data_IF_110617080208
#
_entry.id   IF_110617080208
#
_cell.length_a   1.000
_cell.length_b   1.000
_cell.length_c   1.000
_cell.angle_alpha   90.00
_cell.angle_beta   90.00
_cell.angle_gamma   90.00
#
_symmetry.space_group_name_H-M   'P 1'
#
loop_
_entity.id
_entity.type
_entity.pdbx_description
1 polymer ?
#
# COMPACT_ATOMS: atom_id res chain seq x y z
N UNK A 1 -35.75 18.76 -13.00
CA UNK A 1 -34.64 18.59 -13.65
C UNK A 1 -33.54 18.71 -12.83
N UNK A 2 -32.84 17.38 -12.70
CA UNK A 2 -31.34 17.48 -11.79
C UNK A 2 -31.54 16.05 -11.54
N UNK A 3 -30.63 15.47 -11.99
CA UNK A 3 -29.20 15.36 -12.22
C UNK A 3 -28.29 13.84 -11.25
N UNK A 4 -28.86 12.87 -12.35
CA UNK A 4 -28.34 11.35 -11.59
C UNK A 4 -26.64 11.87 -12.03
N UNK A 5 -26.23 11.43 -10.77
CA UNK A 5 -24.78 11.82 -10.89
C UNK A 5 -23.89 9.83 -11.27
N UNK A 6 -23.88 9.74 -12.41
CA UNK A 6 -23.46 8.59 -12.71
C UNK A 6 -22.15 7.80 -12.18
N UNK A 7 -22.39 7.46 -10.71
CA UNK A 7 -20.96 6.63 -10.57
C UNK A 7 -20.33 5.46 -11.75
N UNK A 8 -19.34 6.35 -12.11
CA UNK A 8 -18.45 5.67 -13.19
C UNK A 8 -17.99 4.38 -12.25
N UNK A 9 -18.31 3.07 -12.16
CA UNK A 9 -17.77 1.79 -11.65
C UNK A 9 -16.39 1.67 -13.19
N UNK A 10 -15.40 2.02 -12.82
CA UNK A 10 -14.14 1.76 -13.75
C UNK A 10 -14.42 0.13 -13.83
N UNK A 11 -14.73 -0.69 -14.95
CA UNK A 11 -14.64 -2.35 -15.29
C UNK A 11 -13.40 -3.02 -14.55
N UNK A 12 -13.30 -3.95 -14.62
CA UNK A 12 -12.16 -4.46 -14.18
C UNK A 12 -11.07 -4.58 -15.45
N UNK A 13 -9.88 -4.55 -14.02
CA UNK A 13 -8.57 -4.02 -14.71
C UNK A 13 -7.81 -5.56 -14.45
N UNK A 14 -7.98 -5.08 -16.20
CA UNK A 14 -6.18 -6.38 -16.67
C UNK A 14 -4.77 -6.27 -16.37
N UNK A 15 -4.67 -7.22 -16.03
CA UNK A 15 -3.00 -7.51 -16.80
C UNK A 15 -2.27 -8.58 -17.41
N UNK A 16 -1.80 -8.60 -17.90
CA UNK A 16 -0.93 -9.12 -19.02
C UNK A 16 0.28 -9.59 -18.26
N UNK A 17 0.83 -11.24 -17.74
CA UNK A 17 1.66 -11.44 -17.50
C UNK A 17 2.99 -11.45 -18.31
N UNK A 18 4.05 -10.98 -17.46
CA UNK A 18 4.90 -10.61 -17.69
C UNK A 18 6.55 -11.82 -17.13
N UNK A 19 7.55 -11.96 -18.36
CA UNK A 19 8.63 -12.82 -17.99
C UNK A 19 8.87 -12.25 -16.25
N UNK A 20 9.50 -13.20 -15.40
CA UNK A 20 8.88 -13.15 -13.96
C UNK A 20 8.28 -12.40 -12.93
N UNK A 21 7.24 -12.23 -13.65
CA UNK A 21 6.02 -11.94 -12.66
C UNK A 21 5.56 -13.04 -11.87
N UNK A 22 5.57 -12.83 -10.95
CA UNK A 22 4.58 -13.45 -9.48
C UNK A 22 3.39 -13.28 -9.22
N UNK A 23 2.26 -14.08 -8.67
CA UNK A 23 1.47 -13.34 -8.30
C UNK A 23 1.32 -12.27 -7.01
N UNK A 24 2.67 -12.66 -6.07
CA UNK A 24 2.95 -11.71 -5.59
C UNK A 24 3.16 -10.48 -6.09
N UNK A 25 3.87 -9.96 -6.50
CA UNK A 25 4.30 -8.88 -7.41
C UNK A 25 3.34 -8.15 -8.22
N UNK A 26 2.76 -9.16 -8.95
CA UNK A 26 1.46 -8.76 -9.60
C UNK A 26 0.60 -7.97 -8.59
N UNK A 27 -0.24 -8.80 -7.41
CA UNK A 27 -0.82 -8.14 -6.47
C UNK A 27 -0.41 -7.11 -5.63
N UNK A 28 0.95 -7.46 -5.45
CA UNK A 28 1.25 -5.96 -4.49
C UNK A 28 2.04 -4.38 -5.48
N UNK A 29 1.68 -5.03 -6.75
CA UNK A 29 1.66 -3.96 -8.04
C UNK A 29 0.29 -2.97 -7.73
N UNK A 30 -0.77 -3.80 -7.94
CA UNK A 30 -2.35 -3.35 -7.98
C UNK A 30 -2.75 -3.18 -6.39
N UNK A 31 -1.82 -3.41 -5.37
CA UNK A 31 -2.71 -3.05 -3.99
C UNK A 31 -4.01 -3.79 -3.60
N UNK A 32 -3.35 -5.58 -3.93
CA UNK A 32 -5.05 -6.40 -3.75
C UNK A 32 -3.73 -7.20 -3.10
N UNK A 33 -4.65 -8.03 -2.47
CA UNK A 33 -3.98 -9.71 -1.72
C UNK A 33 -3.86 -10.80 -3.36
N UNK A 34 -2.86 -11.67 -2.47
CA UNK A 34 -2.67 -13.07 -3.53
C UNK A 34 -3.62 -13.63 -3.92
N UNK A 35 -4.41 -13.96 -2.72
CA UNK A 35 -5.63 -15.08 -2.54
C UNK A 35 -6.61 -14.27 -3.25
N UNK A 36 -7.21 -12.45 -2.95
CA UNK A 36 -8.32 -12.39 -3.97
C UNK A 36 -7.54 -12.39 -6.07
N UNK A 37 -6.15 -12.33 -6.02
CA UNK A 37 -6.11 -12.02 -7.22
C UNK A 37 -6.00 -13.83 -7.56
N UNK A 38 -5.73 -14.70 -6.48
CA UNK A 38 -5.48 -15.99 -7.37
C UNK A 38 -7.60 -16.21 -7.30
N UNK A 39 -8.14 -16.14 -6.00
CA UNK A 39 -9.88 -16.23 -6.28
C UNK A 39 -10.75 -15.93 -7.61
N UNK A 40 -10.08 -14.38 -8.21
CA UNK A 40 -10.38 -13.58 -9.07
C UNK A 40 -9.85 -14.47 -10.61
N UNK A 41 -9.19 -14.86 -10.52
CA UNK A 41 -8.41 -15.95 -11.62
C UNK A 41 -8.62 -17.62 -12.13
N UNK A 42 -9.79 -18.02 -11.01
CA UNK A 42 -9.80 -19.37 -10.77
C UNK A 42 -8.68 -20.57 -10.37
N UNK A 43 -7.31 -19.56 -10.05
CA UNK A 43 -6.20 -20.10 -9.26
C UNK A 43 -6.85 -21.43 -7.95
N UNK A 44 -6.50 -22.76 -8.18
CA UNK A 44 -6.48 -23.16 -6.94
C UNK A 44 -4.88 -23.52 -6.23
N UNK A 45 -5.46 -24.22 -4.74
CA UNK A 45 -3.91 -24.48 -4.10
C UNK A 45 -2.99 -25.01 -4.48
N UNK A 46 -3.33 -25.59 -5.48
CA UNK A 46 -2.26 -26.58 -6.55
C UNK A 46 -2.03 -26.00 -7.84
N UNK A 47 -2.62 -25.21 -8.28
CA UNK A 47 -2.75 -24.59 -9.68
C UNK A 47 -2.54 -23.08 -9.68
N UNK A 48 -1.18 -22.63 -9.10
CA UNK A 48 -1.26 -20.77 -9.47
C UNK A 48 0.02 -20.91 -10.73
N UNK A 49 0.14 -21.58 -11.28
CA UNK A 49 1.39 -21.01 -12.26
C UNK A 49 0.98 -20.33 -12.86
N UNK A 50 1.42 -19.35 -12.96
CA UNK A 50 1.54 -17.99 -14.26
C UNK A 50 2.22 -18.35 -15.26
N UNK A 51 1.72 -17.81 -16.66
CA UNK A 51 2.47 -18.10 -17.96
C UNK A 51 2.51 -16.60 -18.31
N UNK A 52 3.39 -16.95 -19.48
CA UNK A 52 3.71 -15.46 -20.35
C UNK A 52 2.54 -14.99 -20.91
N UNK A 53 2.33 -13.79 -21.09
CA UNK A 53 0.85 -13.14 -22.02
C UNK A 53 -0.28 -13.73 -21.49
N UNK A 54 -0.18 -14.64 -20.34
CA UNK A 54 -1.65 -14.74 -19.65
C UNK A 54 -2.52 -13.69 -18.99
N UNK A 55 -3.33 -13.56 -19.41
CA UNK A 55 -4.26 -12.24 -18.56
C UNK A 55 -5.09 -12.34 -17.66
N UNK A 56 -4.36 -11.71 -16.53
CA UNK A 56 -5.02 -11.82 -15.32
C UNK A 56 -6.10 -10.84 -14.68
N UNK A 57 -7.20 -11.14 -14.67
CA UNK A 57 -8.64 -9.65 -13.53
C UNK A 57 -7.36 -9.78 -12.37
N UNK A 58 -7.69 -8.35 -12.32
CA UNK A 58 -6.85 -7.25 -11.21
C UNK A 58 -8.84 -7.31 -10.14
N UNK A 59 -8.99 -7.95 -9.24
CA UNK A 59 -10.07 -7.89 -8.29
C UNK A 59 -10.08 -6.63 -7.70
N UNK A 60 -11.01 -5.77 -7.40
CA UNK A 60 -11.17 -4.02 -6.38
C UNK A 60 -11.81 -4.94 -4.86
N UNK A 61 -10.40 -5.44 -4.36
CA UNK A 61 -10.57 -6.15 -3.00
C UNK A 61 -9.47 -4.88 -2.14
N UNK A 62 -9.32 -4.64 -0.93
CA UNK A 62 -8.53 -4.26 -0.26
C UNK A 62 -7.17 -4.90 -0.19
N UNK A 63 -6.04 -4.79 -0.24
CA UNK A 63 -4.87 -5.39 0.56
C UNK A 63 -4.78 -5.60 1.95
N UNK A 64 -4.71 -6.04 2.73
CA UNK A 64 -4.32 -6.55 4.18
C UNK A 64 -3.23 -6.98 4.37
N UNK A 65 -2.26 -6.21 5.34
CA UNK A 65 -1.31 -6.92 5.72
C UNK A 65 -1.27 -7.03 7.05
N UNK A 66 -1.39 -7.59 7.98
CA UNK A 66 -1.87 -7.55 9.51
C UNK A 66 -0.48 -7.44 10.25
N UNK A 67 1.01 -7.81 9.74
CA UNK A 67 2.08 -7.44 10.69
C UNK A 67 3.13 -7.16 9.63
N UNK A 68 2.88 -5.78 9.61
CA UNK A 68 4.30 -5.10 9.07
C UNK A 68 4.79 -4.10 10.08
N UNK A 69 6.29 -4.07 9.56
CA UNK A 69 7.16 -3.73 10.44
C UNK A 69 7.30 -2.24 10.48
N UNK A 70 6.83 -0.99 10.84
CA UNK A 70 6.75 1.02 10.83
C UNK A 70 7.67 1.05 11.29
N UNK A 71 8.70 1.94 10.87
CA UNK A 71 9.46 3.34 11.33
C UNK A 71 8.62 4.44 11.11
N UNK A 72 9.78 5.57 11.54
CA UNK A 72 8.83 7.13 10.99
C UNK A 72 10.46 7.70 10.34
N UNK A 73 10.66 8.41 9.02
CA UNK A 73 11.57 9.52 8.60
C UNK A 73 12.19 10.02 9.89
N UNK A 74 13.56 9.63 10.61
CA UNK A 74 14.78 10.47 11.43
C UNK A 74 14.65 11.90 10.79
N UNK A 75 15.59 12.28 11.65
CA UNK A 75 15.98 14.05 11.43
C UNK A 75 17.24 13.84 10.07
N UNK A 76 16.95 15.01 9.30
CA UNK A 76 17.81 15.29 8.24
C UNK A 76 16.87 15.16 7.27
N UNK A 77 15.90 13.99 7.03
CA UNK A 77 14.97 13.63 5.73
C UNK A 77 14.33 15.45 5.13
N UNK A 78 13.66 16.03 6.14
CA UNK A 78 12.86 17.10 5.69
C UNK A 78 13.52 18.11 4.21
N UNK A 79 12.39 18.21 3.07
CA UNK A 79 12.73 18.90 2.04
C UNK A 79 13.88 18.42 1.35
N UNK A 80 13.79 17.15 1.36
CA UNK A 80 14.83 15.89 0.08
C UNK A 80 13.52 15.72 -0.57
N UNK A 81 14.01 15.31 -1.75
CA UNK A 81 12.87 14.60 -3.26
C UNK A 81 12.68 13.60 -2.56
N UNK A 82 11.20 13.12 -2.76
CA UNK A 82 10.64 11.99 -2.41
C UNK A 82 10.61 11.23 -4.00
N UNK A 83 10.49 9.82 -4.14
CA UNK A 83 10.03 9.16 -5.56
C UNK A 83 8.84 9.58 -5.76
N UNK A 84 8.07 10.50 -5.52
CA UNK A 84 7.01 10.99 -6.06
C UNK A 84 7.26 12.66 -6.94
N UNK A 85 8.47 12.99 -6.67
CA UNK A 85 8.65 13.66 -7.37
C UNK A 85 8.90 15.16 -6.72
N UNK A 86 7.93 15.71 -5.39
CA UNK A 86 7.59 16.25 -4.51
C UNK A 86 9.10 16.27 -3.51
N UNK A 87 8.57 17.41 -2.09
CA UNK A 87 9.58 17.64 -1.33
C UNK A 87 9.34 17.07 0.35
N UNK A 88 9.49 16.11 0.69
CA UNK A 88 9.24 15.51 2.51
C UNK A 88 9.16 16.73 2.93
N UNK A 89 8.31 16.46 3.90
CA UNK A 89 7.33 17.38 5.03
C UNK A 89 7.26 16.54 5.94
N UNK A 90 7.72 16.50 7.16
CA UNK A 90 8.21 15.74 8.44
C UNK A 90 6.48 15.59 9.05
N UNK A 91 6.18 17.11 8.80
CA UNK A 91 4.98 17.65 9.52
C UNK A 91 3.46 17.19 8.99
N UNK A 92 3.77 17.03 7.79
CA UNK A 92 2.50 16.29 6.80
C UNK A 92 2.43 14.42 7.38
N UNK A 93 1.58 14.59 8.09
CA UNK A 93 0.32 13.46 8.62
C UNK A 93 0.13 12.92 7.57
N UNK A 94 0.31 12.72 6.16
CA UNK A 94 -0.57 11.78 5.17
C UNK A 94 0.75 11.66 4.47
N UNK A 95 2.08 11.66 4.62
CA UNK A 95 3.22 11.09 4.02
C UNK A 95 3.93 9.35 4.53
N UNK A 96 3.72 8.39 3.68
CA UNK A 96 4.75 7.07 4.17
C UNK A 96 5.37 7.17 3.10
N UNK A 97 6.40 6.33 3.24
CA UNK A 97 7.43 5.44 2.10
C UNK A 97 7.05 4.16 2.40
N UNK A 98 6.87 3.29 1.05
CA UNK A 98 6.73 1.85 0.96
C UNK A 98 7.71 1.52 -0.11
N UNK A 99 8.09 0.24 -0.18
CA UNK A 99 9.06 -0.80 -0.72
C UNK A 99 8.67 -0.68 -2.34
N UNK A 100 7.40 -1.12 -2.26
CA UNK A 100 6.81 -1.77 -3.73
C UNK A 100 5.23 -1.26 -3.86
N UNK A 101 4.74 -0.87 -2.95
CA UNK A 101 3.23 -0.11 -3.23
C UNK A 101 3.12 1.11 -4.39
N UNK A 102 2.52 1.25 -5.19
CA UNK A 102 2.04 1.53 -5.96
C UNK A 102 2.29 3.31 -5.17
N UNK A 103 3.02 4.35 -5.77
CA UNK A 103 2.57 5.87 -5.45
C UNK A 103 1.40 6.51 -5.33
N UNK A 104 1.11 6.85 -4.51
CA UNK A 104 -0.43 7.29 -4.34
C UNK A 104 -1.88 6.26 -3.69
N UNK A 105 -1.31 4.96 -3.26
CA UNK A 105 -1.89 4.25 -2.83
C UNK A 105 -2.15 4.41 -1.45
N UNK A 106 -3.71 4.78 -0.99
CA UNK A 106 -3.88 5.40 0.67
C UNK A 106 -3.88 4.37 0.92
N UNK A 107 -3.18 4.01 3.00
CA UNK A 107 -3.16 3.29 3.59
C UNK A 107 -3.79 3.37 5.13
N UNK A 108 -4.88 2.59 5.41
CA UNK A 108 -4.84 2.89 6.77
C UNK A 108 -4.15 2.22 7.58
N UNK A 109 -3.12 2.78 8.59
CA UNK A 109 -2.14 2.23 9.38
C UNK A 109 -2.70 2.10 10.79
N UNK A 110 -2.55 0.82 11.42
CA UNK A 110 -3.11 0.75 12.82
C UNK A 110 -1.95 -0.01 13.67
N UNK A 111 -1.70 0.64 14.61
CA UNK A 111 -0.65 0.52 15.02
C UNK A 111 -1.85 -0.57 16.54
N UNK A 112 -0.68 -1.81 16.63
CA UNK A 112 -1.05 -3.41 17.32
C UNK A 112 -1.01 -3.19 18.83
N UNK A 113 -0.06 -1.77 19.30
CA UNK A 113 -0.16 -1.95 20.70
C UNK A 113 -0.99 -1.03 21.12
N UNK A 114 -1.30 0.25 20.44
CA UNK A 114 -2.14 1.09 21.16
C UNK A 114 -3.91 1.19 20.42
N UNK A 115 -4.02 0.25 19.36
CA UNK A 115 -5.22 0.64 18.61
C UNK A 115 -5.52 1.36 17.60
N UNK A 116 -4.57 2.70 17.82
CA UNK A 116 -4.66 3.88 16.98
C UNK A 116 -4.57 3.56 16.13
N UNK A 117 -5.20 4.31 14.64
CA UNK A 117 -5.07 4.75 13.22
C UNK A 117 -4.80 5.67 12.51
N UNK A 118 -4.27 5.91 11.09
CA UNK A 118 -4.06 6.65 10.55
C UNK A 118 -4.50 6.54 9.06
N UNK A 119 -4.78 7.40 8.19
CA UNK A 119 -5.15 7.34 7.30
C UNK A 119 -3.42 8.22 6.13
N UNK A 120 -2.87 7.25 5.84
CA UNK A 120 -1.38 7.80 4.94
C UNK A 120 -1.71 7.51 3.80
N UNK A 121 -0.65 8.18 2.75
CA UNK A 121 -0.47 7.93 0.77
C UNK A 121 0.92 7.73 1.03
N UNK A 122 1.35 6.90 0.04
CA UNK A 122 2.74 6.08 -0.27
C UNK A 122 2.89 7.39 -1.02
N UNK A 123 3.95 8.07 -0.49
CA UNK A 123 4.46 9.43 -1.23
C UNK A 123 5.87 8.93 -1.47
N UNK A 124 6.20 8.23 -1.25
CA UNK A 124 7.86 7.99 -1.40
C UNK A 124 8.60 6.16 -1.57
N UNK A 125 9.65 5.79 -1.53
CA UNK A 125 10.21 4.09 -1.62
C UNK A 125 11.10 3.94 -0.39
N UNK A 126 11.08 2.82 -0.07
CA UNK A 126 11.77 2.38 0.66
C UNK A 126 10.79 1.91 2.45
N UNK A 127 11.47 1.22 3.34
CA UNK A 127 12.74 1.54 4.24
C UNK A 127 13.20 0.42 3.11
N UNK A 128 14.30 0.94 2.37
CA UNK A 128 15.20 -0.20 2.12
C UNK A 128 16.31 -1.32 3.61
N UNK A 129 16.00 -1.44 4.41
CA UNK A 129 16.40 -2.19 5.58
C UNK A 129 15.40 -3.63 5.89
N UNK A 130 16.37 -5.12 5.79
CA UNK A 130 15.13 -5.94 5.87
C UNK A 130 14.62 -5.95 7.04
N UNK A 131 13.06 -6.35 6.98
CA UNK A 131 12.53 -6.35 7.88
C UNK A 131 11.14 -5.49 7.88
N UNK A 132 11.46 -4.15 7.43
CA UNK A 132 10.72 -2.71 7.72
C UNK A 132 9.92 -2.72 6.20
N UNK A 133 9.10 -2.35 6.14
CA UNK A 133 8.23 -2.37 5.51
C UNK A 133 7.20 -0.90 4.57
N UNK A 134 7.24 -0.50 6.13
CA UNK A 134 6.70 1.25 6.13
C UNK A 134 7.70 2.01 6.59
N UNK A 135 7.83 3.34 6.29
CA UNK A 135 8.44 4.66 7.20
C UNK A 135 7.21 5.79 7.15
N UNK A 136 7.01 5.99 7.79
CA UNK A 136 5.34 7.01 8.29
C UNK A 136 6.64 8.16 8.49
N UNK A 137 5.77 9.22 8.59
CA UNK A 137 6.82 10.88 8.68
C UNK A 137 6.45 11.01 10.42
N UNK A 138 7.21 11.77 10.30
CA UNK A 138 7.03 11.95 12.15
C UNK A 138 5.68 12.32 12.47
N UNK A 139 4.74 13.37 11.84
CA UNK A 139 3.71 13.67 12.21
C UNK A 139 2.65 12.63 11.95
N UNK A 140 2.92 11.48 10.96
CA UNK A 140 2.16 10.26 11.15
C UNK A 140 2.21 9.57 12.63
N UNK A 141 3.41 9.06 12.36
CA UNK A 141 4.13 8.27 13.83
C UNK A 141 3.23 8.99 15.07
N UNK A 142 3.11 9.94 15.08
CA UNK A 142 2.96 10.81 16.16
C UNK A 142 1.38 10.37 17.25
N UNK A 143 0.18 10.05 15.89
CA UNK A 143 -0.89 10.43 15.65
C UNK A 143 -1.05 8.84 16.22
N UNK A 144 -0.44 7.56 16.06
CA UNK A 144 -0.75 6.34 16.49
C UNK A 144 0.44 5.90 17.96
N UNK A 145 1.79 6.34 17.79
CA UNK A 145 2.81 5.90 19.00
C UNK A 145 3.89 7.27 19.23
N UNK A 146 4.30 6.92 20.54
CA UNK A 146 5.24 7.84 20.88
C UNK A 146 6.38 7.65 19.89
N UNK A 147 6.94 8.49 19.50
CA UNK A 147 8.02 8.14 18.36
C UNK A 147 9.49 7.60 19.07
N UNK A 148 9.92 7.95 20.29
CA UNK A 148 10.93 6.93 20.92
C UNK A 148 10.89 5.46 21.15
N UNK A 149 9.47 5.14 20.62
CA UNK A 149 9.53 3.43 20.46
C UNK A 149 10.39 3.36 19.29
N UNK A 150 10.19 4.01 18.42
CA UNK A 150 11.53 3.91 17.47
C UNK A 150 10.54 2.75 16.22
N UNK A 151 10.33 1.53 15.79
CA UNK A 151 9.65 0.21 15.06
C UNK A 151 8.86 -0.25 15.75
N UNK A 152 8.17 -0.05 14.90
CA UNK A 152 6.14 -0.57 16.09
C UNK A 152 5.62 -1.63 14.61
N UNK A 153 4.87 -2.71 15.11
CA UNK A 153 4.21 -3.42 14.59
C UNK A 153 2.92 -2.97 14.09
N UNK A 154 2.23 -2.80 12.79
CA UNK A 154 1.57 -2.46 12.52
C UNK A 154 0.77 -3.14 11.40
N UNK A 155 -0.67 -2.76 11.40
CA UNK A 155 -1.51 -3.59 10.63
C UNK A 155 -1.58 -2.26 9.27
N UNK A 156 -1.50 -2.88 8.04
CA UNK A 156 -1.97 -2.09 7.17
C UNK A 156 -3.22 -2.36 6.02
N UNK A 157 -4.02 -1.87 5.65
CA UNK A 157 -5.23 -1.57 4.99
C UNK A 157 -5.27 -0.73 3.55
N UNK A 158 -5.48 -1.28 2.29
CA UNK A 158 -5.60 -0.01 1.34
C UNK A 158 -7.00 0.40 1.78
N UNK A 159 -7.67 1.69 1.35
CA UNK A 159 -8.49 2.51 1.27
C UNK A 159 -8.44 3.19 -0.16
N UNK A 160 -9.60 2.14 -0.76
CA UNK A 160 -10.36 2.80 -2.13
C UNK A 160 -10.98 3.79 -2.01
N UNK A 161 -10.68 5.48 -2.24
CA UNK A 161 -11.91 6.42 -2.35
C UNK A 161 -13.12 5.89 -2.05
N UNK A 162 -14.40 5.74 -1.93
CA UNK A 162 -15.67 5.48 -2.15
C UNK A 162 -15.58 6.82 -3.35
N UNK A 163 -15.50 6.26 -4.52
CA UNK A 163 -16.40 7.20 -5.49
C UNK A 163 -18.05 7.40 -5.63
#
# INVERSE_FOLDING_TARGET
MEGKTEQTQQGPKIHEVAKGNTLFSIAQRYAVSVEALKKANGFSRHRDTLYPRQLLVIPKTKYVDEQVLASWYGPGFHGRKMANGKRFDQNDPTVAAHKTLPLGTKLRVTSKDTGKSIVVEVQDRGPYIWGRELDLSMAAMRRIEPLQKGVVEVQIETIYPRG
#
